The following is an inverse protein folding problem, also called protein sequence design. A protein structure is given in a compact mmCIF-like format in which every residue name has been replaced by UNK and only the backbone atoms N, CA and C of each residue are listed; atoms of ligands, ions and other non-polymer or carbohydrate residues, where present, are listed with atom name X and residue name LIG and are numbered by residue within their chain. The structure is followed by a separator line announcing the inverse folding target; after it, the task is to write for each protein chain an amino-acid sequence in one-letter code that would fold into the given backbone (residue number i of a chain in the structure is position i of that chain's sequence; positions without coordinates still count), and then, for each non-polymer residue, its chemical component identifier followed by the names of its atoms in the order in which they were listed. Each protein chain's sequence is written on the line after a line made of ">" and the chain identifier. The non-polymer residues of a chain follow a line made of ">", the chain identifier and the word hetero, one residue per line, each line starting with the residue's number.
data_IF_023254723061
#
_entry.id   IF_023254723061
#
_cell.length_a   1.000
_cell.length_b   1.000
_cell.length_c   1.000
_cell.angle_alpha   90.00
_cell.angle_beta   90.00
_cell.angle_gamma   90.00
#
_symmetry.space_group_name_H-M   'P 1'
#
loop_
_entity.id
_entity.type
_entity.pdbx_description
1 polymer ?
#
# COMPACT_ATOMS: atom_id res chain seq x y z
N UNK A 1 -16.62 9.82 13.06
CA UNK A 1 -15.31 10.40 13.13
C UNK A 1 -15.23 10.45 11.37
N UNK A 2 -14.57 11.30 11.05
CA UNK A 2 -14.00 12.05 9.41
C UNK A 2 -13.24 10.45 9.40
N UNK A 3 -12.39 10.07 8.24
CA UNK A 3 -10.86 9.82 7.55
C UNK A 3 -10.21 11.25 8.13
N UNK A 4 -10.55 11.90 7.81
CA UNK A 4 -9.93 13.17 7.98
C UNK A 4 -9.58 13.88 9.79
N UNK A 5 -10.37 13.10 10.67
CA UNK A 5 -10.04 13.11 11.76
C UNK A 5 -9.04 12.51 12.08
N UNK A 6 -8.69 10.77 11.70
CA UNK A 6 -8.40 10.07 11.78
C UNK A 6 -6.40 10.31 11.50
N UNK A 7 -6.43 11.60 10.22
CA UNK A 7 -5.29 11.85 10.01
C UNK A 7 -4.78 12.88 10.60
N UNK A 8 -5.67 13.90 11.12
CA UNK A 8 -4.75 14.84 12.51
C UNK A 8 -4.24 14.35 13.80
N UNK A 9 -5.29 13.35 14.27
CA UNK A 9 -4.54 12.02 15.33
C UNK A 9 -3.41 11.61 14.72
N UNK A 10 -3.25 10.53 14.07
CA UNK A 10 -2.39 10.61 13.60
C UNK A 10 -1.46 11.49 13.58
N UNK A 11 -1.26 12.74 12.75
CA UNK A 11 -0.02 13.49 12.51
C UNK A 11 0.64 14.22 13.97
N UNK A 12 -0.50 13.91 14.82
CA UNK A 12 0.22 14.57 16.20
C UNK A 12 1.39 13.28 17.19
N UNK A 13 1.34 12.13 16.44
CA UNK A 13 2.14 11.55 17.17
C UNK A 13 3.03 10.51 16.28
N UNK A 14 3.23 11.17 15.40
CA UNK A 14 4.47 11.00 14.59
C UNK A 14 5.51 12.33 14.14
N UNK A 15 6.41 12.25 14.80
CA UNK A 15 7.59 13.64 14.91
C UNK A 15 8.39 12.57 13.77
N UNK A 16 7.94 13.41 12.29
CA UNK A 16 8.66 12.99 11.02
C UNK A 16 10.36 12.67 10.97
N UNK A 17 10.68 12.93 11.52
CA UNK A 17 12.32 12.94 11.49
C UNK A 17 13.24 11.67 11.57
N UNK A 18 12.78 10.45 12.20
CA UNK A 18 13.42 9.36 12.35
C UNK A 18 12.82 7.96 12.00
N UNK A 19 12.13 7.52 10.67
CA UNK A 19 11.78 6.27 10.20
C UNK A 19 13.01 5.64 9.57
N UNK A 20 13.55 4.92 9.52
CA UNK A 20 14.21 4.30 8.81
C UNK A 20 13.50 3.27 7.99
N UNK A 21 13.53 3.85 6.09
CA UNK A 21 13.19 2.94 5.44
C UNK A 21 13.38 1.55 5.33
N UNK A 22 12.27 0.59 5.17
CA UNK A 22 12.83 -0.94 5.35
C UNK A 22 13.13 -1.38 4.09
N UNK A 23 14.14 -1.18 3.46
CA UNK A 23 14.49 -1.23 2.35
C UNK A 23 15.72 -2.69 2.34
N UNK A 24 15.17 -3.86 2.99
CA UNK A 24 16.07 -4.82 2.82
C UNK A 24 15.72 -6.30 2.97
N UNK A 25 14.53 -6.60 2.71
CA UNK A 25 13.94 -8.21 2.67
C UNK A 25 12.90 -8.33 1.53
N UNK A 26 13.86 -9.54 0.77
CA UNK A 26 12.89 -10.05 -0.39
C UNK A 26 13.53 -10.34 -1.81
N UNK A 27 14.03 -10.99 -1.77
CA UNK A 27 15.29 -11.51 -3.15
C UNK A 27 14.20 -12.87 -3.34
N UNK A 28 12.81 -13.00 -3.99
CA UNK A 28 11.91 -14.01 -4.19
C UNK A 28 12.26 -12.98 -5.99
N UNK A 29 12.71 -13.47 -6.50
CA UNK A 29 12.72 -13.44 -7.77
C UNK A 29 11.21 -13.29 -8.92
N UNK A 30 10.43 -12.53 -8.61
CA UNK A 30 9.02 -12.50 -9.22
C UNK A 30 9.16 -10.77 -10.05
N UNK A 31 9.40 -10.72 -11.41
CA UNK A 31 9.56 -9.41 -11.80
C UNK A 31 8.31 -9.01 -12.36
N UNK A 32 8.39 -8.10 -11.12
CA UNK A 32 6.82 -7.31 -11.16
C UNK A 32 7.21 -6.32 -12.13
N UNK A 33 8.16 -6.04 -12.97
CA UNK A 33 8.29 -5.54 -14.24
C UNK A 33 7.27 -5.95 -15.25
N UNK A 34 6.11 -7.07 -14.80
CA UNK A 34 5.47 -7.31 -16.35
C UNK A 34 4.71 -6.27 -16.39
N UNK A 35 4.62 -5.77 -18.42
CA UNK A 35 3.85 -4.84 -18.64
C UNK A 35 2.37 -4.92 -18.58
N UNK A 36 1.96 -4.32 -17.38
CA UNK A 36 0.75 -4.03 -18.10
C UNK A 36 -0.24 -3.93 -18.85
N UNK A 37 -1.03 -5.03 -19.45
CA UNK A 37 -1.60 -4.57 -20.71
C UNK A 37 -2.80 -3.48 -20.54
N UNK A 38 -2.55 -2.07 -20.15
CA UNK A 38 -3.54 -1.40 -20.16
C UNK A 38 -2.98 -0.09 -21.24
N UNK A 39 -4.04 0.28 -21.97
CA UNK A 39 -3.92 1.66 -23.22
C UNK A 39 -3.42 3.06 -22.30
N UNK A 40 -3.83 3.41 -21.18
CA UNK A 40 -3.92 4.62 -20.15
C UNK A 40 -2.05 4.46 -19.46
N UNK A 41 -1.29 5.13 -19.19
CA UNK A 41 -0.15 5.09 -19.00
C UNK A 41 -0.51 5.18 -17.36
N UNK A 42 -1.06 6.29 -16.86
CA UNK A 42 -1.62 6.71 -15.78
C UNK A 42 -1.98 5.66 -15.41
N UNK A 43 -3.16 4.99 -16.30
CA UNK A 43 -3.56 3.61 -14.83
C UNK A 43 -2.16 3.14 -14.45
N UNK A 44 -1.55 2.54 -15.39
CA UNK A 44 -0.11 1.53 -15.76
C UNK A 44 0.39 1.60 -14.25
N UNK A 45 0.72 3.39 -14.19
CA UNK A 45 1.53 3.73 -12.97
C UNK A 45 1.55 3.50 -12.07
N UNK A 46 -0.74 3.86 -11.56
CA UNK A 46 -1.49 3.33 -10.47
C UNK A 46 -1.74 2.00 -9.99
N UNK A 47 -1.49 0.85 -11.13
CA UNK A 47 -1.78 0.10 -11.30
C UNK A 47 -0.09 -0.85 -10.10
N UNK A 48 1.28 -0.16 -10.81
CA UNK A 48 2.44 -0.07 -10.13
C UNK A 48 2.31 0.01 -8.15
N UNK A 49 1.51 1.05 -8.56
CA UNK A 49 2.17 1.71 -7.07
C UNK A 49 1.40 1.14 -5.95
N UNK A 50 -0.10 0.76 -6.74
CA UNK A 50 -0.50 -0.30 -5.61
C UNK A 50 -0.34 -1.40 -5.19
N UNK A 51 0.45 -2.32 -6.53
CA UNK A 51 0.94 -3.65 -6.26
C UNK A 51 1.88 -3.55 -5.33
N UNK A 52 3.12 -2.50 -4.67
CA UNK A 52 4.02 -2.59 -4.01
C UNK A 52 3.34 -2.09 -2.67
N UNK A 53 2.15 -1.20 -2.84
CA UNK A 53 1.56 -0.70 -1.63
C UNK A 53 0.54 -2.09 -0.88
N UNK A 54 0.07 -3.12 -1.56
CA UNK A 54 -0.46 -4.37 -1.22
C UNK A 54 0.46 -5.57 -0.81
N UNK A 55 1.85 -5.45 -1.41
CA UNK A 55 3.01 -6.10 -1.20
C UNK A 55 3.46 -6.06 0.47
N UNK A 56 3.67 -4.40 0.23
CA UNK A 56 3.99 -3.88 1.84
C UNK A 56 2.79 -4.77 3.00
N UNK A 57 1.91 -4.85 2.47
CA UNK A 57 0.47 -4.61 3.30
C UNK A 57 0.59 -6.64 4.16
N UNK A 58 1.18 -7.29 2.72
CA UNK A 58 1.17 -8.87 3.16
C UNK A 58 2.35 -8.73 3.78
N UNK A 59 3.53 -8.41 3.82
CA UNK A 59 4.47 -8.53 4.14
C UNK A 59 4.57 -8.35 5.89
N UNK A 60 3.58 -7.38 6.72
CA UNK A 60 3.22 -6.84 7.57
C UNK A 60 2.74 -7.61 8.13
N UNK A 61 1.61 -8.55 7.29
CA UNK A 61 1.03 -9.23 8.21
C UNK A 61 1.28 -10.67 8.19
N UNK A 62 2.49 -11.00 7.08
CA UNK A 62 3.63 -11.93 7.73
C UNK A 62 4.06 -12.41 8.98
N UNK A 63 4.81 -10.79 8.84
CA UNK A 63 5.32 -10.30 10.19
C UNK A 63 4.90 -10.33 11.21
N UNK A 64 3.55 -10.16 11.87
CA UNK A 64 2.51 -10.40 12.66
C UNK A 64 2.18 -11.61 12.61
N UNK A 65 2.77 -13.09 12.12
CA UNK A 65 2.38 -14.23 11.92
C UNK A 65 3.62 -15.32 13.18
N UNK A 66 4.64 -14.16 12.90
CA UNK A 66 6.27 -14.76 13.95
C UNK A 66 5.45 -15.11 15.15
N UNK A 67 6.06 -16.08 15.82
CA UNK A 67 5.77 -16.58 17.46
C UNK A 67 7.10 -15.61 17.86
N UNK A 68 6.80 -15.24 18.95
CA UNK A 68 7.56 -14.65 19.68
C UNK A 68 7.65 -13.11 19.64
N UNK A 69 6.62 -12.38 18.99
CA UNK A 69 6.96 -11.11 19.31
C UNK A 69 6.66 -10.48 20.55
N UNK A 70 7.74 -9.64 20.82
CA UNK A 70 7.56 -8.57 21.75
C UNK A 70 6.55 -7.85 21.75
N UNK A 71 5.98 -6.61 22.73
CA UNK A 71 5.09 -6.05 22.56
C UNK A 71 5.00 -5.36 21.20
N UNK A 72 6.40 -3.91 22.00
CA UNK A 72 7.00 -3.11 21.32
C UNK A 72 6.80 -3.74 19.38
N UNK A 73 7.78 -4.82 19.58
CA UNK A 73 7.72 -5.18 17.80
C UNK A 73 6.17 -4.99 16.87
N UNK A 74 5.30 -6.04 18.12
CA UNK A 74 3.82 -6.61 17.66
C UNK A 74 3.42 -4.46 17.40
N UNK A 75 3.55 -4.03 18.44
CA UNK A 75 3.39 -2.17 18.31
C UNK A 75 3.32 -1.43 16.91
N UNK A 76 5.04 -1.72 16.53
CA UNK A 76 5.34 -1.52 15.39
C UNK A 76 4.75 -1.78 14.27
N UNK A 77 4.47 -3.04 13.97
CA UNK A 77 4.11 -3.80 12.90
C UNK A 77 2.66 -3.37 12.54
N UNK A 78 1.91 -3.17 14.08
CA UNK A 78 0.44 -2.51 13.62
C UNK A 78 0.26 -1.53 13.44
N UNK A 79 1.10 -0.21 13.83
CA UNK A 79 1.33 0.52 13.48
C UNK A 79 1.68 1.09 11.78
N UNK A 80 2.10 -0.01 11.44
CA UNK A 80 3.16 0.56 10.05
C UNK A 80 1.72 -0.31 9.03
N UNK A 81 1.21 -1.46 9.47
CA UNK A 81 0.22 -2.00 8.53
C UNK A 81 -1.25 -1.04 8.81
N UNK A 82 -1.61 -0.27 9.93
CA UNK A 82 -2.40 0.78 10.04
C UNK A 82 -1.73 2.08 8.39
N UNK A 83 -0.89 2.18 8.58
CA UNK A 83 -0.31 3.37 8.11
C UNK A 83 -0.82 2.65 6.12
N UNK A 84 0.01 1.40 5.98
CA UNK A 84 -0.49 0.96 4.76
C UNK A 84 -2.01 1.17 4.48
N UNK A 85 -2.74 0.52 5.39
CA UNK A 85 -4.25 0.49 5.33
C UNK A 85 -4.35 1.45 4.68
N UNK A 86 -4.22 2.82 5.19
CA UNK A 86 -4.55 4.09 5.13
C UNK A 86 -4.20 4.66 3.47
N UNK A 87 -2.85 4.24 3.31
CA UNK A 87 -2.49 4.56 1.62
C UNK A 87 -3.02 3.50 0.74
N UNK A 88 -3.08 2.63 0.96
CA UNK A 88 -4.04 1.47 -0.10
C UNK A 88 -5.68 2.17 -0.29
N UNK A 89 -6.12 2.65 0.93
CA UNK A 89 -7.26 3.39 0.52
C UNK A 89 -7.40 4.45 -0.51
N UNK A 90 -6.12 5.65 -0.03
CA UNK A 90 -6.02 6.32 -1.36
C UNK A 90 -6.09 5.81 -3.31
N UNK A 91 -5.07 4.91 -2.74
CA UNK A 91 -4.72 4.45 -4.45
C UNK A 91 -5.79 3.22 -4.69
N UNK A 92 -6.87 3.52 -4.20
CA UNK A 92 -8.31 2.52 -4.23
C UNK A 92 -9.21 3.67 -4.77
N UNK A 93 -9.60 4.69 -4.70
CA UNK A 93 -10.27 6.09 -4.28
C UNK A 93 -11.19 5.77 -5.90
N UNK A 94 -11.92 6.95 -6.20
CA UNK A 94 -12.92 7.21 -6.63
C UNK A 94 -11.91 7.66 -8.52
N UNK A 95 -11.08 8.14 -8.59
CA UNK A 95 -10.25 8.43 -10.14
C UNK A 95 -9.65 6.98 -10.17
N UNK A 96 -9.02 6.48 -9.55
CA UNK A 96 -8.60 5.20 -9.93
C UNK A 96 -9.74 4.19 -10.43
N UNK A 97 -10.85 4.30 -9.55
CA UNK A 97 -12.48 3.66 -10.31
C UNK A 97 -12.40 3.77 -11.50
N UNK A 98 -12.84 4.66 -11.90
CA UNK A 98 -13.15 5.27 -12.89
C UNK A 98 -12.53 5.55 -14.13
N UNK A 99 -10.71 5.05 -14.23
CA UNK A 99 -9.75 4.67 -14.63
C UNK A 99 -9.85 3.30 -15.20
N UNK A 100 -10.29 2.32 -14.44
CA UNK A 100 -10.49 1.46 -14.82
C UNK A 100 -11.61 0.93 -15.48
N UNK A 101 -13.12 1.67 -15.28
CA UNK A 101 -14.10 1.77 -15.79
C UNK A 101 -13.84 2.03 -17.00
N UNK A 102 -12.94 3.16 -17.62
CA UNK A 102 -12.87 3.69 -19.02
C UNK A 102 -11.99 2.58 -19.85
N UNK A 103 -10.75 1.57 -19.06
CA UNK A 103 -9.95 1.02 -19.90
C UNK A 103 -11.10 -0.21 -20.30
N UNK A 104 -12.06 -1.21 -19.48
CA UNK A 104 -13.00 -1.96 -19.42
C UNK A 104 -13.56 -1.47 -20.52
N UNK A 105 -14.40 -0.17 -20.37
CA UNK A 105 -15.14 0.40 -22.15
C UNK A 105 -14.26 0.41 -23.22
N UNK A 106 -12.97 0.66 -23.27
CA UNK A 106 -12.01 0.81 -24.19
C UNK A 106 -12.03 -0.78 -24.87
N UNK A 107 -12.14 -1.84 -24.31
CA UNK A 107 -11.87 -3.05 -24.74
C UNK A 107 -13.16 -3.52 -25.46
N UNK A 108 -12.86 -3.58 -27.10
CA UNK A 108 -13.74 -4.37 -27.46
C UNK A 108 -13.49 -5.96 -27.91
N UNK A 109 -14.72 -6.46 -28.46
CA UNK A 109 -14.66 -7.96 -28.22
C UNK A 109 -13.13 -8.35 -29.20
#
# INVERSE_FOLDING_TARGET
>A
MSTFDRWQVWASFVSLDKIPTVNDWGKTNVDFRKKINTQNETLNILLLELQEECQQVISLIHQLQLTDLSDRQRGKILSELLVASIHLQTHCDEEWQNLIADELQSLSD
#
